data_IF_052636749519
#
_entry.id   IF_052636749519
#
_cell.length_a   1.000
_cell.length_b   1.000
_cell.length_c   1.000
_cell.angle_alpha   90.00
_cell.angle_beta   90.00
_cell.angle_gamma   90.00
#
_symmetry.space_group_name_H-M   'P 1'
#
loop_
_entity.id
_entity.type
_entity.pdbx_description
1 polymer ?
#
# COMPACT_ATOMS: atom_id res chain seq x y z
N UNK A 1 26.30 57.57 17.98
CA UNK A 1 25.87 57.22 16.48
C UNK A 1 27.09 56.71 16.08
N UNK A 2 28.18 57.19 16.65
CA UNK A 2 29.61 56.33 15.71
C UNK A 2 30.06 55.19 16.51
N UNK A 3 29.36 54.56 16.96
CA UNK A 3 29.44 52.96 17.45
C UNK A 3 29.05 52.04 16.63
N UNK A 4 27.34 52.46 16.23
CA UNK A 4 26.85 51.65 15.34
C UNK A 4 27.32 51.83 13.81
N UNK A 5 28.03 52.85 13.42
CA UNK A 5 28.59 52.86 12.00
C UNK A 5 29.68 52.21 11.85
N UNK A 6 30.69 52.44 12.72
CA UNK A 6 31.82 51.58 13.15
C UNK A 6 31.50 49.78 13.04
N UNK A 7 30.59 49.81 13.66
CA UNK A 7 30.33 47.80 13.94
C UNK A 7 29.39 47.15 12.72
N UNK A 8 29.16 48.49 11.63
CA UNK A 8 28.31 48.44 10.40
C UNK A 8 29.91 48.39 9.51
N UNK A 9 30.56 48.91 9.62
CA UNK A 9 31.27 48.89 8.65
C UNK A 9 32.42 47.69 8.94
N UNK A 10 32.91 47.36 10.11
CA UNK A 10 33.48 45.87 10.47
C UNK A 10 32.81 44.79 9.73
N UNK A 11 31.47 44.98 10.33
CA UNK A 11 30.56 43.48 9.50
C UNK A 11 30.61 43.74 7.59
N UNK A 12 30.61 44.95 7.61
CA UNK A 12 31.13 44.86 5.74
C UNK A 12 32.08 44.33 5.77
N UNK A 13 32.97 44.58 6.10
CA UNK A 13 34.30 44.22 5.57
C UNK A 13 34.47 42.76 6.05
N UNK A 14 34.30 42.41 6.86
CA UNK A 14 34.21 40.94 7.54
C UNK A 14 33.41 39.65 6.51
N UNK A 15 32.00 40.74 5.41
CA UNK A 15 31.51 39.37 4.50
C UNK A 15 32.19 39.85 3.22
N UNK A 16 32.51 40.79 2.87
CA UNK A 16 33.12 41.53 1.59
C UNK A 16 34.70 40.40 1.73
N UNK A 17 35.31 40.02 2.68
CA UNK A 17 36.28 39.56 3.07
C UNK A 17 35.99 37.80 3.12
N UNK A 18 35.21 37.10 3.46
CA UNK A 18 34.86 36.00 3.26
C UNK A 18 33.53 35.70 2.06
N UNK A 19 33.39 36.71 0.72
CA UNK A 19 32.97 36.62 -0.03
C UNK A 19 33.90 36.20 -1.35
N UNK A 20 35.09 36.75 -0.80
CA UNK A 20 36.79 37.01 -1.74
C UNK A 20 37.32 35.79 -1.21
N UNK A 21 37.29 35.41 -0.28
CA UNK A 21 37.65 34.52 0.18
C UNK A 21 37.33 33.02 -0.62
N UNK A 22 35.73 33.01 -0.38
CA UNK A 22 35.63 31.59 -1.09
C UNK A 22 35.35 31.79 -2.76
N UNK A 23 35.37 32.95 -3.42
CA UNK A 23 35.61 32.76 -4.69
C UNK A 23 37.33 32.82 -5.33
N UNK A 24 38.47 33.19 -4.20
CA UNK A 24 39.40 32.92 -4.83
C UNK A 24 39.96 31.74 -3.96
N UNK A 25 39.41 31.10 -3.42
CA UNK A 25 40.12 29.83 -2.24
C UNK A 25 39.60 28.83 -3.36
N UNK A 26 40.50 28.11 -3.79
CA UNK A 26 40.27 26.65 -4.57
C UNK A 26 39.59 26.02 -3.85
N UNK A 27 39.30 26.14 -2.39
CA UNK A 27 38.80 25.12 -1.49
C UNK A 27 37.13 25.84 -0.72
N UNK A 28 36.61 26.99 -2.00
CA UNK A 28 35.51 27.82 -1.84
C UNK A 28 33.87 26.48 -1.70
N UNK A 29 33.52 27.05 -1.11
CA UNK A 29 32.08 26.64 -1.32
C UNK A 29 31.19 27.02 -1.85
N UNK A 30 30.96 25.72 -3.13
CA UNK A 30 30.17 26.87 -4.25
C UNK A 30 28.86 26.82 -3.46
N UNK A 31 27.89 28.35 -3.83
CA UNK A 31 27.26 29.49 -3.33
C UNK A 31 25.31 28.54 -4.09
N UNK A 32 26.09 27.45 -5.31
CA UNK A 32 24.73 27.31 -6.22
C UNK A 32 25.80 25.52 -6.51
N UNK A 33 25.38 24.43 -5.43
CA UNK A 33 25.30 23.17 -6.04
C UNK A 33 24.57 23.17 -7.48
N UNK A 34 25.53 22.75 -8.07
CA UNK A 34 24.56 22.34 -9.48
C UNK A 34 24.69 21.09 -8.94
N UNK A 35 23.60 20.69 -8.40
CA UNK A 35 22.72 18.62 -8.43
C UNK A 35 23.09 18.54 -10.01
N UNK A 36 24.42 17.73 -10.39
CA UNK A 36 24.14 16.87 -11.25
C UNK A 36 23.48 16.08 -11.11
N UNK A 37 22.51 16.21 -12.08
CA UNK A 37 21.34 14.96 -12.31
C UNK A 37 21.96 13.77 -13.49
N UNK A 38 23.31 13.86 -13.61
CA UNK A 38 23.97 12.96 -14.41
C UNK A 38 24.98 12.27 -13.34
N UNK A 39 24.86 11.69 -12.44
CA UNK A 39 25.42 10.22 -11.83
C UNK A 39 24.51 9.12 -11.97
N UNK A 40 25.10 8.02 -12.37
CA UNK A 40 24.27 7.20 -12.32
C UNK A 40 23.52 6.63 -11.46
N UNK A 41 21.82 7.03 -11.15
CA UNK A 41 20.93 7.20 -10.33
C UNK A 41 21.33 5.29 -10.63
N UNK A 42 21.55 4.93 -8.88
CA UNK A 42 21.23 3.37 -8.88
C UNK A 42 20.09 2.82 -9.57
N UNK A 43 19.83 2.44 -10.39
CA UNK A 43 18.53 1.72 -10.65
C UNK A 43 18.00 1.18 -10.28
N UNK A 44 17.06 1.34 -9.35
CA UNK A 44 16.47 0.74 -7.82
C UNK A 44 15.49 -0.43 -9.09
N UNK A 45 16.50 -1.55 -9.62
CA UNK A 45 15.45 -2.47 -10.52
C UNK A 45 14.90 -3.20 -9.32
N UNK A 46 13.77 -2.64 -8.70
CA UNK A 46 12.66 -3.40 -8.00
C UNK A 46 11.77 -4.26 -9.32
N UNK A 47 12.92 -5.40 -9.63
CA UNK A 47 11.90 -6.36 -10.57
C UNK A 47 11.31 -7.23 -9.54
N UNK A 48 10.54 -6.96 -9.12
CA UNK A 48 9.21 -7.42 -8.62
C UNK A 48 7.79 -6.39 -8.95
N UNK A 49 7.98 -6.31 -10.12
CA UNK A 49 6.19 -5.86 -10.37
C UNK A 49 5.51 -7.41 -10.45
N UNK A 50 4.64 -7.52 -9.29
CA UNK A 50 3.72 -7.73 -8.75
C UNK A 50 2.44 -8.24 -9.96
N UNK A 51 2.59 -9.02 -10.46
CA UNK A 51 0.87 -8.74 -11.22
C UNK A 51 -0.03 -7.78 -10.98
N UNK A 52 -0.09 -6.70 -12.29
CA UNK A 52 -1.47 -5.91 -11.44
C UNK A 52 -2.37 -6.75 -10.98
N UNK A 53 -2.78 -6.77 -9.99
CA UNK A 53 -4.43 -7.01 -9.62
C UNK A 53 -5.48 -6.84 -9.93
N UNK A 54 -5.91 -7.97 -10.28
CA UNK A 54 -7.53 -8.13 -11.19
C UNK A 54 -8.81 -7.96 -10.21
N UNK A 55 -9.43 -6.86 -10.65
CA UNK A 55 -10.92 -6.69 -10.03
C UNK A 55 -12.24 -6.84 -10.91
N UNK A 56 -12.64 -7.90 -9.91
CA UNK A 56 -14.18 -8.34 -10.25
C UNK A 56 -15.37 -7.64 -10.26
N UNK A 57 -16.32 -7.49 -10.95
CA UNK A 57 -17.78 -7.08 -10.57
C UNK A 57 -18.38 -8.15 -9.77
N UNK A 58 -19.75 -7.47 -9.24
CA UNK A 58 -20.93 -8.93 -9.20
C UNK A 58 -21.39 -9.22 -9.90
N UNK A 59 -21.62 -9.68 -10.72
CA UNK A 59 -22.06 -10.94 -11.91
C UNK A 59 -20.79 -11.77 -11.80
N UNK A 60 -19.83 -11.04 -11.99
CA UNK A 60 -18.58 -12.22 -12.14
C UNK A 60 -18.22 -12.72 -10.91
N UNK A 61 -18.24 -11.94 -9.52
CA UNK A 61 -18.49 -12.24 -8.25
C UNK A 61 -19.50 -13.28 -7.72
N UNK A 62 -20.43 -13.45 -8.57
CA UNK A 62 -21.60 -14.25 -8.54
C UNK A 62 -21.39 -15.60 -9.00
N UNK A 63 -20.95 -15.84 -10.34
CA UNK A 63 -20.56 -16.29 -10.94
C UNK A 63 -19.51 -17.49 -10.16
N UNK A 64 -18.43 -16.96 -9.41
CA UNK A 64 -17.18 -17.44 -8.91
C UNK A 64 -17.88 -18.28 -7.56
N UNK A 65 -18.65 -17.04 -6.86
CA UNK A 65 -19.80 -18.04 -5.41
C UNK A 65 -20.00 -19.31 -5.88
N UNK A 66 -21.34 -19.50 -6.59
CA UNK A 66 -22.14 -20.30 -7.70
C UNK A 66 -20.76 -21.62 -8.18
N UNK A 67 -19.82 -21.28 -8.03
CA UNK A 67 -18.56 -22.25 -8.67
C UNK A 67 -17.76 -22.79 -7.91
N UNK A 68 -18.28 -22.05 -6.42
CA UNK A 68 -17.62 -22.72 -5.10
C UNK A 68 -15.97 -22.52 -5.16
N UNK A 69 -15.73 -21.15 -5.74
CA UNK A 69 -14.42 -20.33 -5.26
C UNK A 69 -14.32 -19.50 -4.38
N UNK A 70 -13.15 -19.77 -3.35
CA UNK A 70 -12.95 -19.20 -1.92
C UNK A 70 -13.23 -17.91 -1.89
N UNK A 71 -14.26 -17.18 -0.89
CA UNK A 71 -14.26 -15.78 -0.77
C UNK A 71 -13.40 -15.57 0.71
N UNK A 72 -12.36 -14.22 0.84
CA UNK A 72 -11.63 -14.14 1.64
C UNK A 72 -12.33 -12.59 2.08
N UNK A 73 -12.95 -12.55 2.75
CA UNK A 73 -13.10 -11.22 3.74
C UNK A 73 -12.05 -10.79 4.87
N UNK A 74 -11.64 -9.57 4.04
CA UNK A 74 -10.62 -8.67 4.31
C UNK A 74 -10.36 -7.46 5.80
N UNK A 75 -12.02 -7.68 6.28
CA UNK A 75 -12.24 -6.96 7.55
C UNK A 75 -12.07 -7.40 8.51
N UNK A 76 -12.26 -6.48 9.69
CA UNK A 76 -11.84 -6.82 11.10
C UNK A 76 -12.86 -8.33 11.73
N UNK A 77 -12.31 -8.64 12.04
CA UNK A 77 -13.28 -10.25 13.10
C UNK A 77 -14.65 -9.66 13.10
N UNK A 78 -14.93 -8.70 13.87
CA UNK A 78 -16.29 -7.83 14.40
C UNK A 78 -17.09 -7.69 13.78
N UNK A 79 -16.48 -7.00 12.43
CA UNK A 79 -17.10 -6.62 11.12
C UNK A 79 -17.54 -7.89 10.76
N UNK A 80 -16.67 -9.01 10.47
CA UNK A 80 -17.05 -10.75 10.04
C UNK A 80 -18.46 -10.76 10.42
N UNK A 81 -18.38 -10.68 11.83
CA UNK A 81 -19.38 -11.75 12.67
C UNK A 81 -20.32 -10.64 12.68
N UNK A 82 -20.83 -9.42 12.27
CA UNK A 82 -21.66 -8.59 12.14
C UNK A 82 -22.46 -9.08 10.66
N UNK A 83 -21.57 -9.44 9.98
CA UNK A 83 -22.42 -10.29 8.68
C UNK A 83 -21.29 -10.38 7.47
N UNK A 84 -21.40 -11.45 6.88
CA UNK A 84 -20.55 -11.86 5.55
C UNK A 84 -21.14 -12.31 4.86
N UNK A 85 -19.94 -13.01 3.62
CA UNK A 85 -20.85 -13.37 1.97
C UNK A 85 -20.41 -15.10 2.54
N UNK A 86 -21.97 -15.62 2.75
CA UNK A 86 -21.68 -17.02 3.11
C UNK A 86 -20.58 -17.76 2.95
N UNK A 87 -19.60 -18.41 3.72
CA UNK A 87 -18.72 -19.88 3.14
C UNK A 87 -17.41 -18.69 3.22
N UNK A 88 -17.78 -17.04 3.28
CA UNK A 88 -16.06 -16.69 3.25
C UNK A 88 -15.35 -16.95 4.67
N UNK A 89 -14.34 -16.86 4.37
CA UNK A 89 -13.13 -17.18 5.21
C UNK A 89 -12.34 -15.41 5.79
N UNK A 90 -13.15 -16.04 7.19
CA UNK A 90 -12.06 -14.11 7.09
C UNK A 90 -10.35 -13.62 7.58
N UNK A 91 -9.94 -13.02 6.61
CA UNK A 91 -8.36 -12.85 6.91
C UNK A 91 -7.93 -11.51 6.87
N UNK A 92 -7.86 -10.84 8.20
CA UNK A 92 -8.19 -9.58 8.13
C UNK A 92 -6.99 -8.64 7.66
N UNK A 93 -6.82 -7.61 6.64
CA UNK A 93 -5.47 -7.46 6.15
C UNK A 93 -4.16 -6.19 7.22
N UNK A 94 -4.62 -6.21 8.31
CA UNK A 94 -4.16 -6.47 9.83
C UNK A 94 -3.08 -7.78 9.66
N UNK A 95 -3.33 -8.82 9.38
CA UNK A 95 -2.84 -10.30 10.23
C UNK A 95 -1.43 -9.94 9.32
N UNK A 96 -0.13 -10.77 9.74
CA UNK A 96 1.09 -10.83 9.58
C UNK A 96 0.90 -11.91 8.58
N UNK A 97 2.25 -12.18 8.08
CA UNK A 97 2.40 -13.60 6.84
C UNK A 97 1.88 -14.60 7.08
N UNK A 98 2.41 -14.69 8.34
CA UNK A 98 2.11 -16.59 8.98
C UNK A 98 0.70 -16.85 9.35
N UNK A 99 0.29 -15.83 9.94
CA UNK A 99 -1.26 -15.83 10.28
C UNK A 99 -1.85 -15.95 9.03
N UNK A 100 -2.02 -15.43 7.61
CA UNK A 100 -1.98 -15.60 6.53
C UNK A 100 -2.20 -16.52 6.23
N UNK A 101 -1.15 -17.19 6.45
CA UNK A 101 -0.99 -18.40 5.33
C UNK A 101 -1.19 -19.52 6.30
N UNK A 102 -1.68 -19.30 7.44
CA UNK A 102 -2.31 -20.23 8.16
C UNK A 102 -3.92 -20.72 8.03
N UNK A 103 -4.16 -19.03 8.03
CA UNK A 103 -5.49 -18.99 7.55
C UNK A 103 -6.12 -19.56 6.40
N UNK A 104 -5.24 -19.92 5.80
CA UNK A 104 -5.60 -20.21 3.87
C UNK A 104 -4.51 -21.71 3.81
N UNK A 105 -4.36 -22.21 4.93
CA UNK A 105 -3.36 -23.57 4.39
C UNK A 105 -4.48 -24.39 4.05
N UNK A 106 -5.89 -24.35 4.02
CA UNK A 106 -6.82 -25.19 3.07
C UNK A 106 -6.59 -25.12 1.68
N UNK A 107 -6.00 -24.06 1.41
CA UNK A 107 -5.91 -23.53 -0.13
C UNK A 107 -4.49 -23.71 -1.08
N UNK A 108 -4.57 -24.38 -1.36
CA UNK A 108 -2.90 -24.01 -2.44
C UNK A 108 -2.84 -22.84 -3.36
N UNK A 109 -1.31 -22.32 -3.31
CA UNK A 109 -1.34 -21.31 -3.83
C UNK A 109 -1.60 -20.97 -5.23
N UNK A 110 -2.15 -21.46 -6.36
CA UNK A 110 -2.82 -21.44 -7.17
C UNK A 110 -3.92 -21.40 -7.47
N UNK A 111 -4.72 -21.73 -6.45
CA UNK A 111 -6.02 -21.69 -5.95
C UNK A 111 -7.00 -20.10 -6.27
N UNK A 112 -7.71 -19.88 -7.33
CA UNK A 112 -8.61 -19.10 -7.55
C UNK A 112 -9.10 -18.25 -5.69
N UNK A 113 -8.86 -17.17 -5.48
CA UNK A 113 -9.17 -16.23 -4.51
C UNK A 113 -10.38 -15.20 -4.76
N UNK A 114 -10.86 -15.20 -4.10
CA UNK A 114 -11.92 -13.71 -4.32
C UNK A 114 -12.00 -13.15 -3.01
N UNK A 115 -11.20 -11.65 -2.51
CA UNK A 115 -10.59 -10.81 -1.40
C UNK A 115 -12.02 -10.30 -1.54
N UNK A 116 -12.61 -9.34 -0.37
CA UNK A 116 -13.36 -8.30 -0.41
C UNK A 116 -12.96 -7.45 0.80
N UNK A 117 -13.84 -6.35 0.97
CA UNK A 117 -13.85 -5.85 1.78
C UNK A 117 -15.22 -5.14 2.22
N UNK A 118 -15.64 -4.02 2.66
CA UNK A 118 -16.54 -3.06 2.89
C UNK A 118 -16.20 -1.92 2.41
N UNK A 119 -17.01 -1.10 1.90
CA UNK A 119 -17.00 0.19 0.92
C UNK A 119 -15.97 1.03 0.04
N UNK A 120 -16.58 2.01 -0.35
CA UNK A 120 -15.60 2.54 -1.62
C UNK A 120 -14.03 2.86 -1.00
N UNK A 121 -13.82 3.62 -0.18
CA UNK A 121 -12.79 3.92 0.48
C UNK A 121 -11.40 2.32 1.20
N UNK A 122 -12.45 1.72 1.24
CA UNK A 122 -11.45 0.67 1.68
C UNK A 122 -10.56 -0.22 0.93
N UNK A 123 -9.16 -0.05 1.60
CA UNK A 123 -7.97 -0.54 0.84
C UNK A 123 -7.70 -1.94 1.36
N UNK A 124 -8.44 -2.76 2.26
CA UNK A 124 -8.31 -3.71 2.86
C UNK A 124 -8.34 -4.71 2.26
N UNK A 125 -8.48 -4.65 0.93
CA UNK A 125 -9.12 -6.24 -0.18
C UNK A 125 -7.41 -5.90 -0.75
N UNK A 126 -7.84 -4.66 -1.33
CA UNK A 126 -6.43 -4.08 -2.31
C UNK A 126 -4.94 -4.88 -1.51
N UNK A 127 -5.03 -4.38 0.10
CA UNK A 127 -3.62 -4.61 0.83
C UNK A 127 -3.41 -6.02 1.04
N UNK A 128 -4.51 -6.76 1.09
CA UNK A 128 -4.47 -8.44 1.37
C UNK A 128 -4.48 -9.21 0.31
N UNK A 129 -4.99 -8.59 -0.69
CA UNK A 129 -4.41 -9.09 -2.13
C UNK A 129 -2.82 -9.22 -2.80
N UNK A 130 -2.30 -7.78 -2.32
CA UNK A 130 -1.20 -7.51 -2.70
C UNK A 130 -0.05 -8.52 -1.66
N UNK A 131 0.04 -8.46 -0.40
CA UNK A 131 0.55 -9.54 0.62
C UNK A 131 -0.26 -11.07 0.11
N UNK A 132 -0.99 -11.47 -0.47
CA UNK A 132 -1.33 -12.67 -1.02
C UNK A 132 -0.22 -13.17 -2.20
N UNK A 133 -0.47 -12.34 -2.89
CA UNK A 133 0.58 -12.30 -4.22
C UNK A 133 2.15 -12.60 -3.57
N UNK A 134 2.37 -11.75 -3.33
CA UNK A 134 4.05 -11.71 -1.89
C UNK A 134 4.17 -13.18 -1.33
N UNK A 135 2.87 -13.76 -0.76
CA UNK A 135 3.40 -14.71 -0.32
C UNK A 135 3.35 -16.15 -1.66
N UNK A 136 3.13 -16.10 -2.78
CA UNK A 136 2.76 -16.74 -3.93
C UNK A 136 1.61 -17.47 -3.99
N UNK A 137 0.30 -16.64 -3.72
CA UNK A 137 -0.98 -16.81 -4.15
C UNK A 137 -0.84 -15.99 -5.58
N UNK A 138 -1.23 -17.36 -6.89
CA UNK A 138 -1.54 -16.35 -8.13
C UNK A 138 -2.51 -16.27 -8.52
N UNK A 139 -4.17 -16.80 -8.08
CA UNK A 139 -5.14 -17.06 -8.13
C UNK A 139 -5.87 -15.91 -7.88
N UNK A 140 -5.24 -14.14 -7.05
CA UNK A 140 -5.93 -13.77 -6.03
C UNK A 140 -6.68 -12.59 -7.07
N UNK A 141 -7.72 -12.01 -6.67
CA UNK A 141 -8.72 -11.37 -7.58
C UNK A 141 -9.42 -10.39 -6.50
N UNK A 142 -9.93 -9.19 -6.74
CA UNK A 142 -10.15 -8.61 -5.69
C UNK A 142 -11.76 -8.00 -6.16
N UNK A 143 -13.07 -8.18 -5.53
CA UNK A 143 -14.31 -7.65 -5.67
C UNK A 143 -14.40 -6.52 -4.98
N UNK A 144 -13.98 -5.26 -5.21
CA UNK A 144 -13.56 -4.28 -4.81
C UNK A 144 -15.42 -3.59 -4.29
N UNK A 145 -15.50 -3.42 -2.80
CA UNK A 145 -16.45 -2.65 -2.62
C UNK A 145 -17.83 -3.44 -2.49
N UNK A 146 -16.96 -5.27 -2.29
CA UNK A 146 -17.75 -6.25 -2.44
C UNK A 146 -18.95 -6.69 -0.96
N UNK A 147 -18.63 -6.07 0.07
CA UNK A 147 -19.67 -6.44 1.05
C UNK A 147 -21.14 -5.80 0.89
N UNK A 148 -20.88 -4.43 0.54
CA UNK A 148 -21.79 -3.69 0.06
C UNK A 148 -22.74 -3.99 -0.91
N UNK A 149 -22.04 -4.35 -2.15
CA UNK A 149 -22.30 -4.41 -3.22
C UNK A 149 -23.32 -5.73 -3.02
N UNK A 150 -22.33 -6.80 -2.62
CA UNK A 150 -23.54 -7.99 -2.38
C UNK A 150 -24.64 -8.17 -1.35
N UNK A 151 -24.47 -7.16 -0.49
CA UNK A 151 -25.44 -7.20 0.43
C UNK A 151 -26.86 -6.36 -0.32
N UNK A 152 -26.70 -5.51 -1.08
CA UNK A 152 -27.13 -4.83 -1.76
C UNK A 152 -27.95 -5.57 -2.64
N UNK A 153 -27.45 -6.63 -3.50
CA UNK A 153 -28.34 -7.38 -4.47
C UNK A 153 -28.78 -8.55 -3.86
N UNK A 154 -28.88 -8.60 -2.43
CA UNK A 154 -29.81 -10.07 -1.80
C UNK A 154 -28.83 -11.01 -1.75
N UNK A 155 -27.47 -11.28 -1.77
CA UNK A 155 -26.62 -12.59 -2.21
C UNK A 155 -26.41 -13.17 -0.89
N UNK A 156 -26.67 -14.22 -0.99
CA UNK A 156 -25.90 -15.21 0.00
C UNK A 156 -25.07 -14.59 1.20
N UNK A 157 -25.59 -14.23 2.37
CA UNK A 157 -25.05 -13.53 3.52
C UNK A 157 -25.02 -14.60 4.76
N UNK A 158 -24.43 -14.45 6.18
CA UNK A 158 -24.62 -15.10 7.41
C UNK A 158 -24.29 -14.12 8.14
N UNK A 159 -24.87 -13.88 9.84
CA UNK A 159 -24.09 -13.33 10.67
C UNK A 159 -24.10 -14.73 11.92
N UNK A 160 -22.73 -13.65 12.35
CA UNK A 160 -22.01 -14.78 13.74
C UNK A 160 -21.60 -16.06 12.43
N UNK A 161 -20.67 -16.86 13.55
CA UNK A 161 -20.20 -17.67 12.96
C UNK A 161 -18.34 -17.34 12.88
N UNK A 162 -17.81 -18.01 13.39
CA UNK A 162 -16.14 -18.59 13.33
C UNK A 162 -16.25 -19.20 12.04
N UNK A 163 -15.18 -18.62 11.66
CA UNK A 163 -14.53 -19.01 10.60
C UNK A 163 -13.87 -20.77 10.96
N UNK A 164 -14.75 -22.20 10.47
CA UNK A 164 -14.24 -23.27 10.70
C UNK A 164 -13.07 -23.50 10.09
#
# INVERSE_FOLDING_TARGET
>A
MSFVKNLASILLIAVIAAVLYNNFSGRGIPWFAKVSTEGPRPRLVVSSSLPAIRYVELPEARAKYNSGVAFVDARTPEEYQTGHISGAINVPAALEPDEITAALAAHPKDAELVVYCDGEECGASTTLAQKLQRLGYSGVQVFFNGWTVWVKAQAPTVTGGQAK
#
